data_IF_005815907656
#
_entry.id   IF_005815907656
#
_cell.length_a   1.000
_cell.length_b   1.000
_cell.length_c   1.000
_cell.angle_alpha   90.00
_cell.angle_beta   90.00
_cell.angle_gamma   90.00
#
_symmetry.space_group_name_H-M   'P 1'
#
loop_
_entity.id
_entity.type
_entity.pdbx_description
1 polymer ?
#
# COMPACT_ATOMS: atom_id res chain seq x y z
N UNK A 1 50.86 29.07 41.91
CA UNK A 1 51.99 27.74 41.82
C UNK A 1 51.07 25.78 42.55
N UNK A 2 50.64 25.18 41.60
CA UNK A 2 49.60 24.59 42.21
C UNK A 2 49.54 23.84 43.26
N UNK A 3 48.72 22.47 43.42
CA UNK A 3 47.27 22.14 42.92
C UNK A 3 46.84 21.65 43.96
N UNK A 4 45.28 22.27 43.72
CA UNK A 4 44.44 20.47 44.57
C UNK A 4 44.64 19.31 43.71
N UNK A 5 44.79 18.27 44.52
CA UNK A 5 45.30 16.62 44.07
C UNK A 5 43.74 15.99 44.27
N UNK A 6 43.16 15.54 43.46
CA UNK A 6 42.52 14.34 42.44
C UNK A 6 41.65 13.82 43.65
N UNK A 7 40.56 13.70 43.51
CA UNK A 7 39.63 11.93 42.51
C UNK A 7 38.05 12.64 42.29
N UNK A 8 38.35 12.33 41.24
CA UNK A 8 37.26 11.47 40.21
C UNK A 8 36.13 10.52 41.04
N UNK A 9 35.43 11.18 40.65
CA UNK A 9 34.06 10.58 39.45
C UNK A 9 33.79 9.49 39.42
N UNK A 10 32.25 9.34 39.82
CA UNK A 10 31.51 8.31 39.41
C UNK A 10 29.91 9.10 38.26
N UNK A 11 29.59 8.48 37.71
CA UNK A 11 27.95 8.21 37.47
C UNK A 11 27.02 9.56 36.86
N UNK A 12 27.61 9.33 35.76
CA UNK A 12 26.60 10.40 34.68
C UNK A 12 24.57 9.79 34.92
N UNK A 13 24.26 10.73 35.49
CA UNK A 13 22.67 10.73 35.10
C UNK A 13 22.08 11.52 34.49
N UNK A 14 21.75 11.33 32.91
CA UNK A 14 21.16 12.47 32.30
C UNK A 14 20.08 12.34 31.88
N UNK A 15 18.90 12.71 33.17
CA UNK A 15 17.46 12.68 33.16
C UNK A 15 17.32 14.33 32.80
N UNK A 16 18.02 14.91 32.18
CA UNK A 16 17.64 16.35 32.50
C UNK A 16 17.26 17.11 31.07
N UNK A 17 17.34 16.51 30.06
CA UNK A 17 16.28 16.11 28.67
C UNK A 17 14.95 16.19 28.25
N UNK A 18 14.23 15.18 29.46
CA UNK A 18 13.12 14.95 29.75
C UNK A 18 12.01 15.91 30.57
N UNK A 19 12.76 16.31 31.32
CA UNK A 19 11.73 17.76 32.33
C UNK A 19 11.81 18.68 31.60
N UNK A 20 12.17 18.95 30.02
CA UNK A 20 11.88 20.54 29.45
C UNK A 20 10.92 20.11 28.33
N UNK A 21 10.45 18.85 27.73
CA UNK A 21 9.51 18.43 27.31
C UNK A 21 8.37 18.17 27.90
N UNK A 22 8.38 17.48 29.21
CA UNK A 22 6.79 18.08 29.89
C UNK A 22 6.17 18.96 29.73
N UNK A 23 7.25 20.57 30.50
CA UNK A 23 6.88 21.66 30.50
C UNK A 23 5.89 22.16 29.22
N UNK A 24 6.06 22.12 27.81
CA UNK A 24 6.20 21.99 26.85
C UNK A 24 4.74 21.72 26.52
N UNK A 25 4.42 20.63 26.96
CA UNK A 25 3.54 19.64 26.75
C UNK A 25 2.13 20.35 27.71
N UNK A 26 2.62 20.43 28.56
CA UNK A 26 1.47 21.18 29.53
C UNK A 26 1.29 22.53 29.50
N UNK A 27 1.49 23.36 29.13
CA UNK A 27 1.53 24.59 28.55
C UNK A 27 0.27 24.87 27.06
N UNK A 28 0.65 23.59 26.46
CA UNK A 28 -0.36 23.55 25.25
C UNK A 28 -1.29 23.24 25.78
N UNK A 29 -1.43 22.13 26.92
CA UNK A 29 -2.42 21.44 27.19
C UNK A 29 -3.77 22.35 28.18
N UNK A 30 -3.37 23.57 28.44
CA UNK A 30 -4.06 24.42 29.42
C UNK A 30 -4.62 25.32 28.63
N UNK A 31 -4.81 25.58 27.41
CA UNK A 31 -5.51 26.15 25.93
C UNK A 31 -6.83 25.18 25.47
N UNK A 32 -7.03 24.01 25.36
CA UNK A 32 -8.12 23.31 24.65
C UNK A 32 -8.93 22.62 25.99
N UNK A 33 -10.05 22.80 25.50
CA UNK A 33 -11.14 22.43 26.17
C UNK A 33 -11.37 20.82 26.09
N UNK A 34 -10.74 20.33 27.34
CA UNK A 34 -11.12 18.75 27.83
C UNK A 34 -12.17 17.69 27.11
N UNK A 35 -12.20 18.03 26.03
CA UNK A 35 -13.67 16.73 25.40
C UNK A 35 -12.70 16.03 24.05
N UNK A 36 -11.23 16.45 23.89
CA UNK A 36 -10.58 15.74 22.65
C UNK A 36 -9.63 14.76 23.47
N UNK A 37 -9.26 14.54 24.58
CA UNK A 37 -8.82 13.65 24.95
C UNK A 37 -9.09 12.31 25.57
N UNK A 38 -11.03 12.11 26.23
CA UNK A 38 -11.02 10.91 26.08
C UNK A 38 -11.38 10.13 25.23
N UNK A 39 -11.42 10.71 23.86
CA UNK A 39 -11.70 10.08 22.57
C UNK A 39 -10.21 9.42 22.19
N UNK A 40 -8.97 10.19 22.78
CA UNK A 40 -7.88 9.13 22.23
C UNK A 40 -7.11 8.39 22.97
N UNK A 41 -8.06 8.43 24.64
CA UNK A 41 -7.77 7.48 25.48
C UNK A 41 -8.43 6.30 25.75
N UNK A 42 -9.75 6.36 24.84
CA UNK A 42 -10.80 5.04 24.61
C UNK A 42 -10.55 4.48 22.60
N UNK A 43 -10.02 5.24 22.17
CA UNK A 43 -9.24 4.95 20.88
C UNK A 43 -7.80 3.83 21.21
N UNK A 44 -7.20 4.54 22.28
CA UNK A 44 -6.09 3.76 22.20
C UNK A 44 -6.44 1.94 23.76
N UNK A 45 -7.24 2.49 24.26
CA UNK A 45 -8.06 1.10 24.86
C UNK A 45 -8.92 0.05 24.04
N UNK A 46 -9.37 0.58 23.10
CA UNK A 46 -10.20 -0.22 22.14
C UNK A 46 -9.04 -0.90 21.11
N UNK A 47 -7.97 -0.02 21.04
CA UNK A 47 -6.50 -0.64 20.09
C UNK A 47 -6.25 -2.37 20.89
N UNK A 48 -6.06 -1.73 22.29
CA UNK A 48 -5.19 -2.91 23.41
C UNK A 48 -6.14 -3.99 23.05
N UNK A 49 -7.61 -3.72 23.11
CA UNK A 49 -8.18 -4.75 23.36
C UNK A 49 -8.72 -5.82 21.66
N UNK A 50 -8.44 -5.29 20.92
CA UNK A 50 -8.53 -6.02 19.66
C UNK A 50 -7.71 -6.59 19.13
N UNK A 51 -6.46 -5.60 19.72
CA UNK A 51 -4.88 -6.69 19.57
C UNK A 51 -4.50 -7.94 20.85
N UNK A 52 -5.33 -7.95 21.76
CA UNK A 52 -5.13 -9.32 22.79
C UNK A 52 -6.03 -10.00 21.77
N UNK A 53 -7.62 -9.56 21.20
CA UNK A 53 -8.58 -11.18 20.71
C UNK A 53 -7.85 -11.23 19.33
N UNK A 54 -6.69 -10.57 18.55
CA UNK A 54 -6.77 -10.84 17.64
C UNK A 54 -4.90 -12.08 18.15
N UNK A 55 -4.62 -11.52 18.84
CA UNK A 55 -3.25 -12.82 19.76
C UNK A 55 -4.06 -13.64 20.48
N UNK A 56 -5.02 -13.96 20.99
CA UNK A 56 -5.88 -14.95 21.02
C UNK A 56 -6.35 -16.24 19.79
N UNK A 57 -6.51 -15.56 18.82
CA UNK A 57 -7.43 -15.82 17.97
C UNK A 57 -6.11 -16.80 16.95
N UNK A 58 -4.80 -16.17 17.14
CA UNK A 58 -3.75 -16.47 16.14
C UNK A 58 -2.81 -17.63 17.22
N UNK A 59 -3.07 -18.12 18.43
CA UNK A 59 -2.52 -19.13 19.02
C UNK A 59 -1.30 -18.13 19.30
N UNK A 60 -1.19 -16.64 19.80
CA UNK A 60 0.61 -15.52 19.47
C UNK A 60 1.29 -16.26 18.44
N UNK A 61 0.86 -16.75 16.92
CA UNK A 61 1.78 -16.74 15.78
C UNK A 61 1.36 -16.39 15.06
N UNK A 62 2.03 -15.92 13.98
CA UNK A 62 1.69 -15.52 12.62
C UNK A 62 1.02 -15.92 11.96
N UNK A 63 -0.22 -15.79 11.76
CA UNK A 63 -1.64 -16.38 10.97
C UNK A 63 -0.89 -16.28 9.46
N UNK A 64 0.04 -16.01 8.70
CA UNK A 64 0.31 -16.47 7.74
C UNK A 64 1.68 -17.65 7.88
N UNK A 65 2.69 -17.48 8.40
CA UNK A 65 3.70 -18.44 8.24
C UNK A 65 4.04 -19.20 9.77
N UNK A 66 3.18 -19.05 10.85
CA UNK A 66 3.41 -19.91 12.21
C UNK A 66 4.58 -19.19 12.81
N UNK A 67 5.28 -18.18 12.80
CA UNK A 67 6.40 -17.41 13.39
C UNK A 67 5.70 -16.95 14.50
N UNK A 68 6.43 -17.46 15.83
CA UNK A 68 5.98 -16.37 17.17
C UNK A 68 7.17 -14.96 17.36
N UNK A 69 7.57 -14.80 16.52
CA UNK A 69 8.62 -13.97 16.28
C UNK A 69 8.12 -12.28 15.99
N UNK A 70 8.32 -11.33 16.45
CA UNK A 70 7.72 -10.09 16.57
C UNK A 70 6.54 -9.94 15.72
N UNK A 71 5.67 -10.16 16.53
CA UNK A 71 4.20 -10.24 16.20
C UNK A 71 3.57 -8.67 15.94
N UNK A 72 2.86 -8.37 14.67
CA UNK A 72 2.12 -7.18 15.14
C UNK A 72 0.81 -6.99 13.79
N UNK A 73 0.15 -6.01 14.27
CA UNK A 73 -1.38 -6.28 14.18
C UNK A 73 -1.63 -6.19 12.33
N UNK A 74 -1.65 -6.37 11.36
CA UNK A 74 -1.89 -6.07 10.03
C UNK A 74 -3.13 -5.76 9.27
N UNK A 75 -3.51 -4.64 9.67
CA UNK A 75 -4.86 -4.20 8.45
C UNK A 75 -4.99 -4.86 7.23
N UNK A 76 -5.98 -5.51 6.85
CA UNK A 76 -6.13 -5.99 5.14
C UNK A 76 -7.06 -4.62 4.45
N UNK A 77 -6.46 -4.44 3.41
CA UNK A 77 -7.13 -3.21 2.64
C UNK A 77 -8.80 -3.57 2.32
N UNK A 78 -9.84 -3.21 2.05
CA UNK A 78 -11.06 -3.14 1.25
C UNK A 78 -11.62 -4.15 2.35
N UNK A 79 -11.38 -4.29 3.35
CA UNK A 79 -12.25 -5.04 4.38
C UNK A 79 -13.98 -4.73 4.53
N UNK A 80 -15.13 -5.51 4.44
CA UNK A 80 -15.95 -5.68 3.99
C UNK A 80 -16.44 -5.27 5.89
N UNK A 81 -15.99 -5.13 6.76
CA UNK A 81 -16.26 -4.86 8.43
C UNK A 81 -14.85 -4.53 8.83
N UNK A 82 -14.72 -3.60 9.98
CA UNK A 82 -13.08 -3.13 10.92
C UNK A 82 -12.74 -4.25 11.56
N UNK A 83 -14.08 -5.14 11.99
CA UNK A 83 -13.53 -6.53 12.85
C UNK A 83 -12.91 -7.55 12.19
N UNK A 84 -13.01 -7.80 10.77
CA UNK A 84 -12.44 -9.12 10.41
C UNK A 84 -11.49 -8.48 9.22
N UNK A 85 -10.97 -7.43 9.45
CA UNK A 85 -10.33 -6.80 8.60
C UNK A 85 -8.91 -6.69 8.92
N UNK A 86 -8.33 -7.73 9.81
CA UNK A 86 -7.03 -7.40 10.62
C UNK A 86 -6.53 -8.95 10.78
N UNK A 87 -5.27 -8.81 10.65
CA UNK A 87 -4.03 -10.15 10.85
C UNK A 87 -3.22 -10.18 11.64
N UNK A 88 -2.62 -11.11 12.71
CA UNK A 88 -1.14 -11.09 13.23
C UNK A 88 -0.52 -11.69 12.21
N UNK A 89 0.69 -10.79 11.83
CA UNK A 89 1.83 -11.19 11.22
C UNK A 89 3.04 -10.97 11.75
N UNK A 90 4.23 -11.33 11.09
CA UNK A 90 5.34 -11.27 12.00
C UNK A 90 6.07 -10.08 10.91
N UNK A 91 7.15 -9.71 11.63
CA UNK A 91 8.32 -8.84 10.55
C UNK A 91 8.38 -8.70 9.38
N UNK A 92 8.76 -10.27 8.82
CA UNK A 92 9.14 -10.98 8.26
C UNK A 92 8.22 -10.89 7.17
N UNK A 93 6.89 -11.20 7.26
CA UNK A 93 5.89 -11.09 6.35
C UNK A 93 5.59 -9.96 5.93
N UNK A 94 5.24 -9.02 7.46
CA UNK A 94 4.74 -7.31 7.15
C UNK A 94 5.67 -6.63 5.95
N UNK A 95 7.07 -7.05 6.38
CA UNK A 95 8.08 -6.16 5.12
C UNK A 95 7.77 -7.18 3.79
N UNK A 96 8.02 -7.83 3.60
CA UNK A 96 7.73 -8.79 2.13
C UNK A 96 6.32 -8.42 1.50
N UNK A 97 5.44 -8.24 2.40
CA UNK A 97 3.35 -7.90 1.56
C UNK A 97 3.66 -6.53 1.56
N UNK A 98 4.82 -5.61 1.91
CA UNK A 98 4.72 -3.82 2.21
C UNK A 98 5.65 -3.68 1.01
N UNK A 99 6.83 -4.21 0.58
CA UNK A 99 7.91 -4.26 -0.59
C UNK A 99 7.83 -5.36 -1.71
N UNK A 100 7.28 -4.88 -2.81
CA UNK A 100 7.15 -5.40 -3.63
C UNK A 100 7.94 -5.64 -4.35
N UNK A 101 9.26 -5.05 -4.33
CA UNK A 101 10.61 -5.77 -5.42
C UNK A 101 11.60 -6.57 -4.03
N UNK A 102 11.49 -6.82 -3.53
CA UNK A 102 11.93 -7.90 -2.46
C UNK A 102 11.65 -8.84 -1.52
N UNK A 103 10.98 -9.99 -2.80
CA UNK A 103 10.24 -11.10 -2.26
C UNK A 103 11.22 -12.30 -2.13
N UNK A 104 11.30 -12.95 -0.88
CA UNK A 104 11.89 -14.28 -0.34
C UNK A 104 10.79 -15.22 -1.29
N UNK A 105 11.10 -15.83 -1.83
CA UNK A 105 9.83 -17.16 -3.05
C UNK A 105 10.09 -17.96 -1.87
N UNK A 106 10.71 -18.07 -0.83
CA UNK A 106 10.94 -19.31 0.15
C UNK A 106 10.28 -19.54 0.91
N UNK A 107 9.76 -17.97 1.72
CA UNK A 107 9.57 -17.76 2.92
C UNK A 107 7.82 -18.02 2.56
N UNK A 108 7.10 -17.95 1.60
CA UNK A 108 5.90 -17.75 1.18
C UNK A 108 5.52 -18.83 0.43
N UNK A 109 6.34 -20.50 1.42
CA UNK A 109 5.89 -21.78 1.12
C UNK A 109 4.94 -21.53 1.81
N UNK A 110 4.83 -21.41 2.62
CA UNK A 110 3.70 -21.16 4.04
C UNK A 110 2.43 -20.58 3.24
N UNK A 111 2.31 -20.05 2.40
CA UNK A 111 0.98 -20.16 1.91
C UNK A 111 -0.02 -21.42 1.65
N UNK A 112 0.83 -22.49 1.06
CA UNK A 112 -0.05 -24.08 1.14
C UNK A 112 -0.73 -24.07 1.97
N UNK A 113 0.13 -23.79 3.03
CA UNK A 113 -1.07 -23.96 4.74
C UNK A 113 -2.03 -22.84 4.90
N UNK A 114 -1.91 -21.64 5.11
CA UNK A 114 -2.51 -20.45 5.25
C UNK A 114 -3.57 -20.07 4.43
N UNK A 115 -3.54 -20.44 2.66
CA UNK A 115 -4.60 -20.12 2.04
C UNK A 115 -5.82 -20.94 2.29
N UNK A 116 -5.57 -22.32 3.53
CA UNK A 116 -6.79 -23.12 3.78
C UNK A 116 -7.49 -22.37 5.29
N UNK A 117 -6.79 -21.18 5.55
CA UNK A 117 -7.37 -20.73 7.40
C UNK A 117 -8.79 -20.51 7.22
N UNK A 118 -9.18 -20.45 8.21
CA UNK A 118 -10.59 -20.44 8.40
C UNK A 118 -11.12 -19.22 8.56
N UNK A 119 -10.12 -17.97 8.84
CA UNK A 119 -9.80 -16.53 8.88
C UNK A 119 -10.55 -15.89 7.37
N UNK A 120 -11.09 -15.28 6.87
CA UNK A 120 -11.23 -15.06 5.46
C UNK A 120 -9.85 -13.85 5.48
N UNK A 121 -9.97 -12.82 6.54
CA UNK A 121 -8.58 -11.82 6.02
C UNK A 121 -6.92 -12.59 5.60
N UNK A 122 -7.19 -13.96 6.47
CA UNK A 122 -5.91 -14.74 5.94
C UNK A 122 -5.49 -14.83 4.49
N UNK A 123 -7.00 -15.79 4.25
CA UNK A 123 -7.39 -15.98 3.17
C UNK A 123 -6.98 -15.35 2.03
N UNK A 124 -7.60 -13.64 2.43
CA UNK A 124 -7.28 -12.78 1.35
C UNK A 124 -5.82 -12.38 1.08
N UNK A 125 -5.48 -12.47 2.28
CA UNK A 125 -3.56 -12.12 2.31
C UNK A 125 -3.04 -13.42 1.75
N UNK A 126 -3.04 -14.24 1.61
CA UNK A 126 -2.56 -15.48 0.78
C UNK A 126 -3.15 -15.83 -0.14
N UNK A 127 -4.14 -15.06 -0.85
CA UNK A 127 -4.54 -14.97 -2.11
C UNK A 127 -3.76 -13.92 -3.02
N UNK A 128 -4.04 -13.25 -2.47
CA UNK A 128 -3.03 -11.45 -2.68
C UNK A 128 -1.64 -11.77 -2.92
N UNK A 129 -0.50 -12.64 -2.29
CA UNK A 129 0.66 -12.68 -2.33
C UNK A 129 0.56 -14.02 -3.26
N UNK A 130 -0.21 -14.71 -3.21
CA UNK A 130 -0.45 -15.88 -4.59
C UNK A 130 -0.32 -15.49 -5.87
N UNK A 131 -1.09 -14.50 -5.44
CA UNK A 131 -1.31 -13.38 -6.85
C UNK A 131 0.28 -12.72 -7.45
N UNK A 132 0.58 -12.19 -6.27
CA UNK A 132 2.24 -11.42 -6.53
C UNK A 132 3.43 -12.47 -7.23
N UNK A 133 3.25 -13.23 -6.95
CA UNK A 133 4.17 -14.78 -7.12
C UNK A 133 3.47 -15.63 -8.13
N UNK A 134 2.61 -15.02 -9.19
CA UNK A 134 1.93 -16.45 -10.17
C UNK A 134 2.99 -16.83 -11.25
N UNK A 135 4.13 -15.85 -11.46
CA UNK A 135 5.04 -16.70 -12.31
C UNK A 135 5.77 -17.85 -11.71
N UNK A 136 5.55 -18.00 -10.43
CA UNK A 136 6.20 -19.31 -10.19
C UNK A 136 4.88 -20.45 -10.25
N UNK A 137 5.48 -21.94 -11.05
CA UNK A 137 4.26 -22.85 -11.09
C UNK A 137 3.86 -23.40 -9.94
N UNK A 138 4.20 -23.17 -8.27
CA UNK A 138 3.75 -23.69 -7.41
C UNK A 138 2.60 -22.69 -6.61
N UNK A 139 2.85 -21.77 -6.94
CA UNK A 139 1.63 -20.71 -6.45
C UNK A 139 0.83 -20.58 -7.46
N UNK A 140 0.93 -20.67 -8.84
CA UNK A 140 -0.13 -20.49 -9.90
C UNK A 140 -1.49 -22.13 -9.41
N UNK A 141 -0.22 -23.07 -9.78
CA UNK A 141 -1.09 -24.62 -9.33
C UNK A 141 -1.82 -24.22 -7.41
N UNK A 142 -1.12 -23.35 -6.68
CA UNK A 142 -2.24 -23.34 -5.79
C UNK A 142 -3.28 -22.49 -5.82
N UNK A 143 -2.84 -21.52 -6.24
CA UNK A 143 -4.52 -20.23 -6.84
C UNK A 143 -5.49 -21.32 -7.79
N UNK A 144 -5.05 -22.34 -8.53
CA UNK A 144 -6.24 -22.75 -9.02
C UNK A 144 -6.70 -24.09 -8.30
N UNK A 145 -6.15 -24.01 -7.38
CA UNK A 145 -6.98 -24.72 -6.63
C UNK A 145 -7.75 -24.23 -5.32
N UNK A 146 -7.11 -23.19 -4.95
CA UNK A 146 -7.75 -22.24 -3.99
C UNK A 146 -8.75 -21.63 -4.21
N UNK A 147 -10.06 -22.39 -3.51
CA UNK A 147 -11.81 -21.39 -3.40
C UNK A 147 -11.76 -20.48 -2.63
N UNK A 148 -12.62 -19.61 -2.77
CA UNK A 148 -12.84 -18.40 -1.75
C UNK A 148 -14.12 -18.43 -2.00
N UNK A 149 -14.91 -17.90 -1.25
CA UNK A 149 -16.49 -17.56 -1.13
C UNK A 149 -16.63 -15.94 -2.41
N UNK A 150 -17.54 -15.72 -3.12
CA UNK A 150 -17.84 -14.72 -3.52
C UNK A 150 -17.25 -13.70 -3.08
N UNK A 151 -17.60 -13.14 -1.77
CA UNK A 151 -17.52 -12.21 -1.08
C UNK A 151 -16.22 -11.94 -0.84
N UNK A 152 -15.38 -13.10 -0.47
CA UNK A 152 -13.92 -12.84 0.41
C UNK A 152 -13.42 -12.77 -1.05
N UNK A 153 -13.59 -13.68 -2.08
CA UNK A 153 -12.61 -13.43 -3.43
C UNK A 153 -12.85 -11.59 -4.07
N UNK A 154 -13.84 -10.88 -3.68
CA UNK A 154 -14.30 -9.95 -4.48
C UNK A 154 -13.37 -9.01 -3.63
N UNK A 155 -13.21 -8.96 -2.04
CA UNK A 155 -12.62 -8.58 -1.66
C UNK A 155 -10.90 -8.56 -1.56
N UNK A 156 -10.12 -10.15 -1.69
CA UNK A 156 -8.78 -10.08 -2.41
C UNK A 156 -8.71 -9.44 -3.57
N UNK A 157 -9.66 -9.39 -4.56
CA UNK A 157 -9.29 -8.36 -5.65
C UNK A 157 -9.28 -7.08 -6.03
N UNK A 158 -10.41 -6.60 -4.49
CA UNK A 158 -10.10 -4.97 -4.51
C UNK A 158 -8.50 -4.10 -3.57
N UNK A 159 -8.20 -5.26 -2.93
CA UNK A 159 -6.73 -4.65 -2.70
C UNK A 159 -5.64 -5.24 -3.70
N UNK A 160 -5.62 -6.22 -4.69
CA UNK A 160 -4.86 -6.30 -5.81
C UNK A 160 -4.86 -5.28 -7.06
N UNK A 161 -6.27 -4.86 -7.40
CA UNK A 161 -6.61 -4.02 -8.03
C UNK A 161 -5.52 -2.48 -7.69
N UNK A 162 -5.20 -2.46 -6.91
CA UNK A 162 -4.28 -1.24 -6.29
C UNK A 162 -2.69 -1.89 -6.13
N UNK A 163 -2.61 -3.08 -6.12
CA UNK A 163 -1.41 -3.39 -6.06
C UNK A 163 -0.88 -3.94 -7.38
N UNK A 164 -1.44 -3.96 -8.48
CA UNK A 164 -0.67 -4.66 -9.67
C UNK A 164 -1.21 -3.41 -10.63
N UNK A 165 -1.41 -1.88 -9.59
CA UNK A 165 -0.70 -0.43 -10.14
C UNK A 165 0.47 -0.93 -9.34
N UNK A 166 1.71 -1.10 -10.43
CA UNK A 166 2.98 -0.81 -10.50
C UNK A 166 3.66 0.39 -9.70
N UNK A 167 4.05 0.72 -8.72
CA UNK A 167 4.58 2.25 -8.72
C UNK A 167 4.69 3.02 -9.72
N UNK A 168 4.25 2.65 -10.88
CA UNK A 168 4.49 2.62 -12.42
C UNK A 168 3.14 3.76 -11.88
N UNK A 169 3.32 5.20 -12.10
CA UNK A 169 2.60 6.38 -13.13
C UNK A 169 1.50 5.59 -13.77
N UNK A 170 0.22 6.10 -12.95
CA UNK A 170 -0.70 5.55 -14.27
C UNK A 170 -1.26 6.40 -15.09
N UNK A 171 -1.56 6.22 -16.38
CA UNK A 171 -2.18 6.97 -17.32
C UNK A 171 -3.72 6.57 -17.71
N UNK A 172 -4.46 8.13 -16.99
CA UNK A 172 -5.92 7.51 -17.25
C UNK A 172 -6.58 8.61 -17.83
N UNK A 173 -7.25 8.26 -18.72
CA UNK A 173 -7.97 8.86 -19.68
C UNK A 173 -9.42 10.01 -18.87
N UNK A 174 -9.93 11.25 -19.77
CA UNK A 174 -10.74 12.26 -19.53
C UNK A 174 -11.80 11.51 -18.00
N UNK A 175 -12.34 10.65 -18.66
CA UNK A 175 -13.27 9.46 -17.87
C UNK A 175 -12.98 8.75 -16.93
N UNK A 176 -11.65 8.30 -16.29
CA UNK A 176 -11.07 7.80 -15.70
C UNK A 176 -10.63 6.25 -16.36
N UNK A 177 -10.79 6.03 -17.48
CA UNK A 177 -10.56 4.69 -17.87
C UNK A 177 -8.71 4.35 -17.75
N UNK A 178 -8.00 3.72 -17.50
CA UNK A 178 -6.69 3.47 -17.81
C UNK A 178 -6.16 2.91 -18.76
N UNK A 179 -5.30 4.14 -19.36
CA UNK A 179 -4.59 3.71 -20.70
C UNK A 179 -3.59 2.58 -20.63
N UNK A 180 -3.51 1.97 -22.43
CA UNK A 180 -2.23 0.75 -22.05
C UNK A 180 -1.52 1.38 -23.54
N UNK A 181 -0.43 0.67 -23.55
CA UNK A 181 0.68 1.38 -24.70
C UNK A 181 0.21 0.28 -25.72
N UNK A 182 -0.49 1.08 -26.74
CA UNK A 182 -0.90 0.08 -28.12
C UNK A 182 -2.35 0.90 -28.48
N UNK A 183 -2.87 1.29 -27.33
CA UNK A 183 -4.09 2.06 -27.53
C UNK A 183 -4.72 3.03 -28.06
N UNK A 184 -5.72 3.12 -28.60
CA UNK A 184 -5.94 4.19 -29.49
C UNK A 184 -7.10 5.27 -28.79
N UNK A 185 -7.11 6.36 -28.66
CA UNK A 185 -8.16 6.91 -28.20
C UNK A 185 -8.17 8.19 -29.10
N UNK A 186 -9.03 9.23 -28.45
CA UNK A 186 -9.82 10.03 -29.73
C UNK A 186 -10.20 11.23 -28.54
N UNK A 187 -9.43 12.01 -29.39
CA UNK A 187 -9.26 13.93 -28.76
C UNK A 187 -10.68 14.51 -28.15
N UNK A 188 -10.35 15.00 -27.06
CA UNK A 188 -11.86 15.12 -26.71
C UNK A 188 -11.81 17.18 -26.84
N UNK A 189 -11.07 17.42 -27.21
CA UNK A 189 -10.73 18.83 -27.19
C UNK A 189 -9.45 19.28 -28.56
N UNK A 190 -9.59 20.35 -29.00
CA UNK A 190 -8.78 21.01 -30.06
C UNK A 190 -7.53 21.40 -29.37
N UNK A 191 -6.29 20.34 -30.07
CA UNK A 191 -5.11 20.56 -29.36
C UNK A 191 -4.30 21.70 -30.39
N UNK A 192 -3.63 22.89 -30.49
CA UNK A 192 -2.54 23.28 -31.18
C UNK A 192 -1.01 22.15 -31.24
N UNK A 193 -0.69 22.09 -31.89
CA UNK A 193 0.69 20.72 -31.77
C UNK A 193 1.82 21.51 -31.93
N UNK A 194 2.57 21.57 -30.80
CA UNK A 194 3.96 22.43 -30.50
C UNK A 194 4.74 21.51 -32.07
N UNK A 195 5.38 22.99 -33.20
CA UNK A 195 6.50 21.82 -34.10
C UNK A 195 5.48 21.45 -35.23
N UNK A 196 3.94 21.52 -35.40
CA UNK A 196 3.39 21.02 -36.50
C UNK A 196 2.73 22.41 -37.14
N UNK A 197 2.43 22.52 -38.35
CA UNK A 197 1.83 23.31 -38.97
C UNK A 197 0.10 22.72 -38.95
N UNK A 198 0.12 22.33 -38.09
CA UNK A 198 -1.60 21.75 -38.25
C UNK A 198 -1.96 21.74 -36.43
N UNK A 199 -3.13 21.51 -36.68
CA UNK A 199 -4.28 21.86 -35.41
C UNK A 199 -4.53 20.42 -35.31
N UNK A 200 -4.42 19.38 -34.10
CA UNK A 200 -5.05 18.10 -34.07
C UNK A 200 -6.48 18.81 -33.33
N UNK A 201 -8.22 18.66 -34.15
CA UNK A 201 -9.18 19.25 -34.07
C UNK A 201 -9.69 17.38 -33.00
N UNK A 202 -10.94 18.41 -32.20
CA UNK A 202 -11.27 17.00 -31.39
C UNK A 202 -12.24 16.11 -32.28
N UNK A 203 -12.54 14.79 -32.09
CA UNK A 203 -12.91 13.78 -32.64
C UNK A 203 -11.95 13.16 -33.29
N UNK A 204 -10.21 13.81 -33.55
CA UNK A 204 -9.11 13.04 -34.19
C UNK A 204 -8.68 11.58 -33.23
N UNK A 205 -8.45 10.45 -34.17
CA UNK A 205 -8.06 9.64 -33.21
C UNK A 205 -6.92 9.39 -33.43
N UNK A 206 -5.89 8.81 -32.38
CA UNK A 206 -4.72 8.89 -31.80
C UNK A 206 -4.39 7.43 -31.79
N UNK A 207 -3.91 6.59 -32.74
CA UNK A 207 -3.71 5.28 -32.63
C UNK A 207 -1.92 5.05 -32.08
N UNK A 208 -1.84 4.03 -31.54
CA UNK A 208 -0.81 3.00 -31.53
C UNK A 208 -0.10 4.17 -29.82
N UNK A 209 -0.89 4.49 -29.02
CA UNK A 209 -0.50 5.62 -27.90
C UNK A 209 0.95 4.77 -27.16
N UNK A 210 1.82 5.52 -26.73
CA UNK A 210 3.14 5.42 -25.95
C UNK A 210 2.69 5.87 -24.99
N UNK A 211 3.13 5.49 -23.32
CA UNK A 211 2.61 6.08 -21.94
C UNK A 211 4.48 6.09 -21.48
N UNK A 212 4.23 7.30 -21.27
CA UNK A 212 5.26 8.50 -20.57
C UNK A 212 5.81 7.11 -19.47
N UNK A 213 7.01 7.29 -18.82
CA UNK A 213 7.95 6.51 -17.95
C UNK A 213 7.33 7.32 -16.95
N UNK A 214 7.43 8.72 -17.16
CA UNK A 214 8.26 9.95 -15.93
C UNK A 214 6.93 10.39 -15.71
N UNK A 215 6.13 10.65 -16.32
CA UNK A 215 4.79 11.74 -16.41
C UNK A 215 3.05 11.11 -16.66
N UNK A 216 2.37 10.65 -15.89
CA UNK A 216 0.85 9.91 -15.72
C UNK A 216 0.11 11.15 -16.48
N UNK A 217 0.64 12.38 -16.80
CA UNK A 217 -0.34 13.06 -17.60
C UNK A 217 0.23 12.74 -19.27
N UNK A 218 0.96 12.49 -19.61
CA UNK A 218 2.11 12.44 -20.84
C UNK A 218 1.49 11.38 -21.09
N UNK A 219 1.34 10.95 -22.52
CA UNK A 219 1.11 9.86 -23.49
C UNK A 219 1.88 10.66 -24.78
N UNK A 220 2.23 9.96 -25.17
CA UNK A 220 2.83 9.74 -27.01
C UNK A 220 2.20 9.10 -28.00
N UNK A 221 1.49 9.71 -29.52
CA UNK A 221 0.59 8.97 -30.14
C UNK A 221 0.94 9.53 -31.77
N UNK A 222 0.38 9.06 -32.51
CA UNK A 222 0.51 9.70 -33.67
C UNK A 222 -0.97 9.89 -34.51
N UNK A 223 -0.66 11.13 -35.32
CA UNK A 223 -1.21 11.88 -35.45
C UNK A 223 -1.09 12.32 -37.21
N UNK A 224 -1.96 11.69 -37.77
CA UNK A 224 -1.24 12.33 -39.56
C UNK A 224 -0.15 11.85 -39.76
N UNK A 225 0.35 10.74 -39.31
CA UNK A 225 1.79 10.31 -39.34
C UNK A 225 2.99 10.77 -38.70
N UNK A 226 2.55 12.22 -37.93
CA UNK A 226 3.59 12.87 -36.45
C UNK A 226 3.23 12.54 -35.62
N UNK A 227 4.41 12.44 -35.14
CA UNK A 227 4.29 11.78 -33.25
C UNK A 227 4.06 13.27 -32.52
N UNK A 228 3.22 12.66 -31.66
CA UNK A 228 2.70 14.10 -31.04
C UNK A 228 2.78 13.64 -29.44
N UNK A 229 3.06 14.64 -28.38
CA UNK A 229 2.92 14.23 -26.95
C UNK A 229 1.48 15.13 -26.22
N UNK A 230 0.92 14.22 -25.81
CA UNK A 230 -0.53 14.97 -25.72
C UNK A 230 -0.89 14.51 -24.17
N UNK A 231 -1.79 15.43 -23.60
CA UNK A 231 -2.29 15.28 -21.76
C UNK A 231 -3.37 14.32 -21.85
N UNK A 232 -3.42 13.42 -21.03
CA UNK A 232 -4.10 12.44 -20.42
C UNK A 232 -5.40 12.99 -20.71
N UNK A 233 -5.76 13.94 -20.06
CA UNK A 233 -7.29 14.69 -19.19
C UNK A 233 -7.88 15.23 -20.75
N UNK A 234 -7.08 15.37 -21.55
CA UNK A 234 -7.67 15.69 -23.39
C UNK A 234 -7.84 14.04 -24.06
N UNK A 235 -7.92 13.30 -24.27
CA UNK A 235 -8.71 12.04 -24.28
C UNK A 235 -9.22 11.16 -24.14
N UNK A 236 -10.08 10.82 -25.03
CA UNK A 236 -10.96 9.16 -24.40
C UNK A 236 -10.35 8.14 -24.99
N UNK A 237 -10.82 7.16 -24.20
CA UNK A 237 -10.58 5.68 -25.00
C UNK A 237 -11.19 5.43 -26.20
N UNK A 238 -11.24 4.82 -27.12
CA UNK A 238 -12.04 4.97 -28.38
C UNK A 238 -12.48 3.37 -28.83
#
# INVERSE_FOLDING_TARGET
>A
MGPPSTLKADGRNTNGRLAFLWAIIWYRFAASGGDQLRGLIFESEILMSIDETLLARSDSKCELCGSSANLSRYDVSHAPSEDDGAVIVCEVCREQMDQAEQLDVHHWRCLTESMWSQVPAVQVLAWRMLKRLQAESWASDLLDTLYLEPETLAWAQAGATEQNDDGGLKHVDSNGVVLSTGDTVTLIKDLNVKGASFTAKRGTAVRGISLDPNNAEHIEGRVNGQQIVILTKFVKKS
#
